data_IF_251737388472
#
_entry.id   IF_251737388472
#
_cell.length_a   1.000
_cell.length_b   1.000
_cell.length_c   1.000
_cell.angle_alpha   90.00
_cell.angle_beta   90.00
_cell.angle_gamma   90.00
#
_symmetry.space_group_name_H-M   'P 1'
#
loop_
_entity.id
_entity.type
_entity.pdbx_description
1 polymer ?
#
# COMPACT_ATOMS: atom_id res chain seq x y z
N UNK A 1 6.56 -16.86 14.19
CA UNK A 1 6.46 -15.72 13.14
C UNK A 1 5.02 -15.38 13.17
N UNK A 2 4.88 -14.15 13.76
CA UNK A 2 3.38 -13.56 14.22
C UNK A 2 2.41 -13.66 13.27
N UNK A 3 1.52 -14.63 13.36
CA UNK A 3 -0.01 -15.06 12.50
C UNK A 3 0.51 -15.16 10.48
N UNK A 4 -0.17 -16.47 10.08
CA UNK A 4 -0.47 -16.42 9.03
C UNK A 4 -1.44 -15.05 8.23
N UNK A 5 -0.69 -13.95 8.15
CA UNK A 5 -2.02 -12.64 7.94
C UNK A 5 -2.60 -12.75 6.58
N UNK A 6 -3.23 -13.05 5.79
CA UNK A 6 -3.53 -13.20 4.66
C UNK A 6 -4.02 -11.44 4.36
N UNK A 7 -4.05 -10.36 5.35
CA UNK A 7 -4.38 -9.18 5.14
C UNK A 7 -3.36 -7.88 5.90
N UNK A 8 -2.71 -7.05 5.08
CA UNK A 8 -2.51 -6.16 6.15
C UNK A 8 -2.57 -4.59 5.57
N UNK A 9 -2.54 -3.37 6.55
CA UNK A 9 -3.30 -2.38 6.21
C UNK A 9 -1.81 -1.52 6.51
N UNK A 10 -1.50 -0.48 5.64
CA UNK A 10 -0.52 0.28 5.04
C UNK A 10 -0.71 1.51 5.28
N UNK A 11 -0.95 2.38 6.69
CA UNK A 11 -1.46 3.62 6.81
C UNK A 11 -0.49 4.80 6.72
N UNK A 12 -0.30 5.35 5.80
CA UNK A 12 1.04 6.47 5.44
C UNK A 12 2.06 5.73 5.56
N UNK A 13 2.51 4.87 5.16
CA UNK A 13 3.72 4.21 6.08
C UNK A 13 5.15 4.11 4.99
N UNK A 14 4.55 5.08 4.04
CA UNK A 14 5.94 5.51 3.05
C UNK A 14 5.85 7.14 2.70
N UNK A 15 4.90 7.82 3.52
CA UNK A 15 5.14 9.30 3.41
C UNK A 15 6.30 10.22 3.67
N UNK A 16 7.07 9.68 5.06
CA UNK A 16 8.32 10.15 5.29
C UNK A 16 9.73 9.81 4.57
N UNK A 17 9.77 9.26 3.58
CA UNK A 17 10.36 8.57 2.96
C UNK A 17 10.74 9.47 2.09
N UNK A 18 12.11 9.37 1.30
CA UNK A 18 12.28 9.75 -0.10
C UNK A 18 11.72 9.09 -1.25
N UNK A 19 11.55 9.77 -2.51
CA UNK A 19 10.64 8.96 -3.69
C UNK A 19 11.33 7.76 -4.04
N UNK A 20 12.91 7.73 -4.11
CA UNK A 20 13.50 6.46 -4.39
C UNK A 20 13.54 5.29 -3.03
N UNK A 21 13.37 5.52 -2.24
CA UNK A 21 13.11 4.98 -1.08
C UNK A 21 11.81 4.19 -1.22
N UNK A 22 10.87 5.06 -1.00
CA UNK A 22 9.27 4.80 -1.45
C UNK A 22 8.82 3.63 -2.10
N UNK A 23 9.58 3.61 -3.90
CA UNK A 23 9.32 2.56 -4.64
C UNK A 23 10.50 1.74 -4.28
N UNK A 24 11.59 1.92 -3.73
CA UNK A 24 12.06 0.37 -3.42
C UNK A 24 11.10 -0.54 -2.65
N UNK A 25 10.61 0.14 -1.32
CA UNK A 25 9.70 -0.62 0.24
C UNK A 25 8.66 -1.15 -1.26
N UNK A 26 7.51 -0.25 -1.68
CA UNK A 26 6.57 -0.80 -2.44
C UNK A 26 6.92 -1.96 -3.46
N UNK A 27 8.01 -2.30 -3.78
CA UNK A 27 8.54 -3.53 -5.39
C UNK A 27 8.54 -4.38 -4.05
N UNK A 28 9.26 -4.36 -2.63
CA UNK A 28 9.68 -5.60 -1.53
C UNK A 28 7.72 -5.90 -1.52
N UNK A 29 7.26 -4.81 -1.14
CA UNK A 29 5.84 -5.34 -0.99
C UNK A 29 4.89 -5.80 -1.91
N UNK A 30 5.61 -5.70 -2.86
CA UNK A 30 4.40 -6.16 -3.97
C UNK A 30 4.75 -7.75 -4.06
N UNK A 31 6.72 -8.08 -4.20
CA UNK A 31 7.03 -8.92 -4.19
C UNK A 31 6.39 -9.86 -2.95
N UNK A 32 6.78 -9.68 -1.85
CA UNK A 32 5.99 -10.25 -0.79
C UNK A 32 4.19 -10.53 -0.95
N UNK A 33 3.33 -10.09 -1.71
CA UNK A 33 2.36 -9.90 -2.26
C UNK A 33 2.19 -11.31 -2.73
N UNK A 34 2.86 -11.41 -4.16
CA UNK A 34 3.25 -12.38 -4.89
C UNK A 34 3.45 -13.90 -4.54
N UNK A 35 4.10 -13.57 -3.53
CA UNK A 35 4.69 -15.14 -3.12
C UNK A 35 4.38 -15.31 -2.23
N UNK A 36 3.36 -14.32 -1.16
CA UNK A 36 2.44 -15.00 -0.08
C UNK A 36 0.77 -15.11 -0.07
N UNK A 37 0.61 -14.77 -1.56
CA UNK A 37 -0.82 -13.91 -1.66
C UNK A 37 -1.51 -13.11 -0.90
N UNK A 38 -0.51 -12.01 -0.59
CA UNK A 38 -1.04 -11.27 0.95
C UNK A 38 -2.27 -10.00 0.18
N UNK A 39 -3.22 -9.97 0.70
CA UNK A 39 -3.94 -8.59 0.61
C UNK A 39 -3.57 -7.40 0.83
N UNK A 40 -3.48 -6.00 0.76
CA UNK A 40 -2.89 -4.93 1.27
C UNK A 40 -4.03 -4.13 0.74
N UNK A 41 -3.91 -3.16 2.08
CA UNK A 41 -5.09 -1.79 1.96
C UNK A 41 -3.94 -0.83 2.32
N UNK A 42 -3.80 -0.02 1.19
CA UNK A 42 -2.83 0.91 1.65
C UNK A 42 -4.13 2.26 1.14
N UNK A 43 -3.79 3.08 2.25
CA UNK A 43 -4.22 4.66 2.79
C UNK A 43 -2.95 5.32 2.57
N UNK A 44 -3.59 6.48 1.48
CA UNK A 44 -2.31 7.78 1.13
C UNK A 44 -2.91 8.97 1.11
N UNK A 45 -2.26 9.66 0.79
CA UNK A 45 -2.79 11.26 -0.09
C UNK A 45 -1.79 11.35 -1.23
N UNK A 46 -0.55 10.66 -1.34
CA UNK A 46 0.33 10.38 -2.68
C UNK A 46 -0.63 9.66 -3.30
N UNK A 47 -1.31 10.50 -4.44
CA UNK A 47 -1.88 10.11 -5.64
C UNK A 47 -0.78 9.42 -6.65
N UNK A 48 0.71 9.39 -6.44
CA UNK A 48 2.07 8.64 -6.96
C UNK A 48 2.09 7.17 -7.08
N UNK A 49 2.28 7.43 -5.80
CA UNK A 49 2.42 5.96 -4.94
C UNK A 49 1.05 4.73 -5.39
N UNK A 50 -0.38 5.66 -5.15
CA UNK A 50 -1.63 4.55 -5.57
C UNK A 50 -1.63 4.19 -6.12
N UNK A 51 -1.51 5.04 -7.71
CA UNK A 51 -1.36 4.81 -8.64
C UNK A 51 0.04 3.24 -9.58
N UNK A 52 0.72 3.30 -8.34
CA UNK A 52 2.01 2.34 -8.77
C UNK A 52 1.70 1.22 -7.96
N UNK A 53 1.34 1.02 -7.19
CA UNK A 53 0.69 -0.15 -5.88
C UNK A 53 -0.59 -0.77 -5.83
N UNK A 54 -1.51 0.32 -6.11
CA UNK A 54 -2.94 -0.24 -6.21
C UNK A 54 -3.39 -1.34 -7.10
N UNK A 55 -4.35 -2.49 -7.35
CA UNK A 55 -4.69 -2.74 -8.32
C UNK A 55 -6.50 -1.95 -8.54
N UNK A 56 -6.84 -1.85 -6.95
CA UNK A 56 -8.03 -0.83 -7.33
C UNK A 56 -8.39 0.41 -6.63
N UNK A 57 -8.75 1.36 -6.56
CA UNK A 57 -8.70 2.86 -5.94
C UNK A 57 -10.11 3.44 -5.59
N UNK A 58 -9.89 3.53 -4.17
CA UNK A 58 -11.16 4.08 -4.01
C UNK A 58 -10.71 5.47 -3.12
N UNK A 59 -11.76 6.34 -3.64
CA UNK A 59 -11.51 7.78 -3.02
C UNK A 59 -12.41 8.47 -1.96
N UNK A 60 -11.54 8.96 -0.97
CA UNK A 60 -12.80 9.39 0.35
C UNK A 60 -12.47 10.77 0.54
N UNK A 61 -13.77 11.23 0.55
CA UNK A 61 -13.80 12.58 0.20
C UNK A 61 -15.07 12.87 1.60
N UNK A 62 -14.92 14.15 2.96
CA UNK A 62 -14.86 14.04 4.17
C UNK A 62 -16.03 12.78 4.42
N UNK A 63 -15.05 11.70 4.63
CA UNK A 63 -15.65 10.71 5.48
C UNK A 63 -16.32 9.55 4.28
N UNK A 64 -16.36 10.15 2.98
CA UNK A 64 -17.28 9.07 2.44
C UNK A 64 -16.90 8.42 0.97
N UNK A 65 -16.79 7.11 0.84
CA UNK A 65 -16.25 6.86 -0.73
C UNK A 65 -16.98 7.22 -1.69
N UNK A 66 -16.16 7.79 -2.65
CA UNK A 66 -16.61 8.11 -3.99
C UNK A 66 -16.30 7.51 -4.98
#
# INVERSE_FOLDING_TARGET
MATNQEFVVCDEAVSALDVSIQVQIITILKDMQEEMGLTYLFISHDFSIVRFISDDVAVMYFGQIV
#
